data_IF_156319825411
#
_entry.id   IF_156319825411
#
_cell.length_a   1.000
_cell.length_b   1.000
_cell.length_c   1.000
_cell.angle_alpha   90.00
_cell.angle_beta   90.00
_cell.angle_gamma   90.00
#
_symmetry.space_group_name_H-M   'P 1'
#
loop_
_entity.id
_entity.type
_entity.pdbx_description
1 polymer ?
#
# COMPACT_ATOMS: atom_id res chain seq x y z
N UNK A 1 -10.20 9.28 -7.73
CA UNK A 1 -11.67 10.15 -7.88
C UNK A 1 -12.25 10.70 -6.84
N UNK A 2 -11.96 11.89 -7.06
CA UNK A 2 -12.74 13.25 -6.43
C UNK A 2 -11.88 13.70 -4.96
N UNK A 3 -11.11 14.96 -5.46
CA UNK A 3 -10.54 15.73 -4.39
C UNK A 3 -8.87 15.31 -4.00
N UNK A 4 -8.21 15.22 -4.53
CA UNK A 4 -6.85 16.03 -4.94
C UNK A 4 -5.80 15.73 -4.30
N UNK A 5 -6.26 14.82 -3.41
CA UNK A 5 -4.93 13.81 -2.83
C UNK A 5 -4.54 12.19 -2.45
N UNK A 6 -4.94 11.59 -3.65
CA UNK A 6 -4.78 10.76 -3.78
C UNK A 6 -4.67 10.56 -5.51
N UNK A 7 -3.16 9.98 -5.69
CA UNK A 7 -2.51 9.71 -7.25
C UNK A 7 -2.46 8.23 -7.68
N UNK A 8 -3.05 7.70 -8.13
CA UNK A 8 -2.82 6.01 -8.60
C UNK A 8 -1.74 6.27 -9.86
N UNK A 9 -0.51 6.00 -9.74
CA UNK A 9 0.50 5.80 -10.90
C UNK A 9 1.16 4.54 -10.74
N UNK A 10 1.16 4.39 -12.46
CA UNK A 10 0.75 2.39 -12.95
C UNK A 10 2.28 2.71 -13.16
N UNK A 11 2.79 1.90 -12.14
CA UNK A 11 4.87 1.43 -11.68
C UNK A 11 4.65 0.53 -11.15
N UNK A 12 6.04 -0.23 -10.57
CA UNK A 12 6.63 -1.31 -10.36
C UNK A 12 5.84 -1.61 -8.93
N UNK A 13 4.74 -1.72 -8.22
CA UNK A 13 3.71 -1.77 -6.83
C UNK A 13 2.35 -0.96 -6.86
N UNK A 14 2.38 -1.04 -5.24
CA UNK A 14 1.11 -0.26 -5.39
C UNK A 14 1.67 0.37 -4.04
N UNK A 15 1.56 2.25 -4.59
CA UNK A 15 1.92 3.02 -3.86
C UNK A 15 0.58 4.36 -3.15
N UNK A 16 0.70 4.84 -2.49
CA UNK A 16 0.15 5.87 -2.12
C UNK A 16 0.86 7.07 -1.43
N UNK A 17 0.53 8.29 -2.36
CA UNK A 17 1.27 9.70 -1.50
C UNK A 17 0.18 10.63 -1.55
N UNK A 18 0.88 11.01 -0.23
CA UNK A 18 0.20 12.17 1.10
C UNK A 18 1.03 13.12 1.20
N UNK A 19 0.52 14.13 -0.18
CA UNK A 19 0.69 15.62 -0.19
C UNK A 19 0.71 16.10 0.90
N UNK A 20 1.03 16.93 1.59
CA UNK A 20 0.81 18.55 2.45
C UNK A 20 1.63 19.89 2.25
N UNK A 21 1.39 20.91 2.24
CA UNK A 21 1.78 21.90 2.42
C UNK A 21 3.50 22.01 3.27
N UNK A 22 3.36 21.07 3.81
CA UNK A 22 4.86 20.86 5.25
C UNK A 22 5.74 19.58 4.81
N UNK A 23 5.07 19.31 3.67
CA UNK A 23 6.26 17.49 3.69
C UNK A 23 5.41 16.83 2.70
N UNK A 24 5.59 15.58 2.21
CA UNK A 24 5.77 14.22 1.59
C UNK A 24 5.42 12.96 2.46
N UNK A 25 4.51 12.39 2.26
CA UNK A 25 4.76 11.14 2.90
C UNK A 25 4.64 10.56 1.90
N UNK A 26 5.62 9.26 1.49
CA UNK A 26 5.17 8.02 0.03
C UNK A 26 4.95 6.70 1.36
N UNK A 27 3.78 5.70 1.03
CA UNK A 27 3.49 4.46 1.70
C UNK A 27 4.09 3.35 0.29
N UNK A 28 4.57 2.68 0.92
CA UNK A 28 4.66 1.65 -0.67
C UNK A 28 4.44 0.63 0.20
N UNK A 29 3.32 -0.58 -0.52
CA UNK A 29 3.08 -2.03 -0.12
C UNK A 29 4.38 -2.91 -0.71
N UNK A 30 5.73 -3.52 0.61
CA UNK A 30 6.16 -4.24 0.20
C UNK A 30 5.66 -5.47 -0.57
N UNK A 31 6.98 -5.57 -1.40
CA UNK A 31 7.02 -6.63 -2.54
C UNK A 31 6.30 -8.21 -1.90
N UNK A 32 6.63 -8.54 -0.75
CA UNK A 32 6.20 -9.59 -0.64
C UNK A 32 5.12 -9.81 -0.20
N UNK A 33 4.49 -9.01 0.22
CA UNK A 33 2.79 -8.64 0.55
C UNK A 33 2.19 -8.71 -0.70
N UNK A 34 2.63 -8.08 -1.67
CA UNK A 34 2.39 -8.02 -3.07
C UNK A 34 2.20 -9.38 -3.52
N UNK A 35 3.30 -10.51 -3.13
CA UNK A 35 3.27 -11.87 -3.84
C UNK A 35 2.59 -12.46 -3.10
N UNK A 36 2.64 -12.50 -1.79
CA UNK A 36 1.36 -13.16 -0.76
C UNK A 36 0.31 -13.07 -1.54
N UNK A 37 -0.78 -11.48 -1.77
CA UNK A 37 -1.82 -11.59 -1.92
C UNK A 37 -2.11 -11.85 -3.22
N UNK A 38 -1.11 -11.84 -4.55
CA UNK A 38 -1.42 -12.11 -5.58
C UNK A 38 -1.32 -13.52 -5.76
N UNK A 39 -0.78 -14.41 -4.68
CA UNK A 39 -0.56 -16.20 -5.09
C UNK A 39 -1.69 -16.63 -4.35
N UNK A 40 -2.47 -15.81 -3.06
CA UNK A 40 -3.87 -16.53 -2.60
C UNK A 40 -4.41 -17.58 -3.04
N UNK A 41 -4.88 -18.42 -3.11
CA UNK A 41 -5.74 -19.39 -3.34
C UNK A 41 -7.08 -18.69 -2.66
N UNK A 42 -6.90 -18.59 -1.21
CA UNK A 42 -8.61 -17.89 -0.70
C UNK A 42 -7.89 -16.74 -0.37
N UNK A 43 -8.83 -15.47 -1.48
CA UNK A 43 -8.54 -14.02 -1.35
C UNK A 43 -9.12 -13.53 -0.16
N UNK A 44 -10.44 -13.92 0.43
CA UNK A 44 -11.02 -13.63 1.49
C UNK A 44 -10.20 -14.05 3.02
N UNK A 45 -9.71 -14.98 3.01
CA UNK A 45 -8.99 -15.10 4.28
C UNK A 45 -7.56 -14.65 4.22
N UNK A 46 -6.16 -14.24 2.92
CA UNK A 46 -5.51 -13.41 3.42
C UNK A 46 -5.67 -11.77 3.57
N UNK A 47 -6.72 -11.70 2.73
CA UNK A 47 -7.31 -10.05 2.82
C UNK A 47 -7.15 -9.86 4.74
N UNK A 48 -7.88 -10.76 5.26
CA UNK A 48 -8.57 -11.15 6.54
C UNK A 48 -6.86 -10.92 7.50
N UNK A 49 -6.13 -11.25 7.08
CA UNK A 49 -4.48 -11.70 7.60
C UNK A 49 -3.97 -10.48 7.31
N UNK A 50 -3.81 -9.72 6.51
CA UNK A 50 -3.50 -8.46 6.13
C UNK A 50 -3.81 -7.00 6.70
N UNK A 51 -5.20 -7.34 6.72
CA UNK A 51 -5.71 -6.73 7.85
C UNK A 51 -5.15 -6.34 9.60
N UNK A 52 -4.91 -7.64 9.63
CA UNK A 52 -4.32 -7.63 11.57
C UNK A 52 -3.04 -7.33 11.64
N UNK A 53 -2.43 -7.13 10.27
CA UNK A 53 -0.65 -6.71 10.67
C UNK A 53 -0.77 -5.60 11.09
N UNK A 54 0.11 -4.85 12.02
CA UNK A 54 1.01 -3.53 11.55
C UNK A 54 0.97 -3.08 10.43
N UNK A 55 1.03 -1.65 10.34
CA UNK A 55 1.46 -1.10 9.39
C UNK A 55 2.79 -1.31 8.62
N UNK A 56 3.78 -1.06 9.53
CA UNK A 56 5.04 -1.34 9.34
C UNK A 56 5.62 -2.35 8.68
N UNK A 57 4.96 -3.56 8.73
CA UNK A 57 4.80 -4.83 8.26
C UNK A 57 4.00 -4.68 6.57
N UNK A 58 3.67 -3.87 6.45
CA UNK A 58 2.65 -4.10 4.95
C UNK A 58 3.70 -2.71 4.47
N UNK A 59 4.38 -1.93 4.92
CA UNK A 59 4.09 -0.71 3.69
C UNK A 59 5.91 -0.65 4.17
N UNK A 60 6.73 -0.18 3.48
CA UNK A 60 7.72 0.83 3.36
C UNK A 60 7.43 2.36 3.47
N UNK A 61 8.03 2.98 4.36
CA UNK A 61 7.90 4.98 4.33
C UNK A 61 9.11 5.15 3.44
N UNK A 62 8.51 5.99 2.82
CA UNK A 62 9.50 7.06 2.60
C UNK A 62 10.02 8.63 2.05
N UNK A 63 10.56 9.17 2.51
CA UNK A 63 10.54 10.82 2.89
C UNK A 63 11.09 11.42 1.89
#
# INVERSE_FOLDING_TARGET
LGKGNLEVLEGDGIMVRFIHENGELMLIVRDEILKEAISAEDVEKEALKLLNLPLDKLFMERH
#
